data_IF_222336224162
#
_entry.id   IF_222336224162
#
_cell.length_a   1.000
_cell.length_b   1.000
_cell.length_c   1.000
_cell.angle_alpha   90.00
_cell.angle_beta   90.00
_cell.angle_gamma   90.00
#
_symmetry.space_group_name_H-M   'P 1'
#
loop_
_entity.id
_entity.type
_entity.pdbx_description
1 polymer ?
#
# COMPACT_ATOMS: atom_id res chain seq x y z
N UNK A 1 -5.43 1.47 -13.27
CA UNK A 1 -4.36 0.69 -14.04
C UNK A 1 -4.75 1.50 -15.44
N UNK A 2 -3.38 1.65 -15.63
CA UNK A 2 -4.03 2.24 -16.84
C UNK A 2 -3.20 2.01 -17.96
N UNK A 3 -3.32 1.02 -19.49
CA UNK A 3 -2.92 0.13 -20.21
C UNK A 3 -2.15 1.23 -21.30
N UNK A 4 -1.22 0.93 -21.48
CA UNK A 4 -0.86 1.72 -22.98
C UNK A 4 -0.06 0.55 -24.09
N UNK A 5 -1.29 0.50 -25.05
CA UNK A 5 -0.71 -0.79 -26.19
C UNK A 5 -0.37 0.53 -27.47
N UNK A 6 0.74 -0.06 -28.15
CA UNK A 6 0.60 0.39 -29.47
C UNK A 6 -0.55 -0.77 -30.35
N UNK A 7 -1.14 -0.24 -31.07
CA UNK A 7 -2.33 -0.55 -32.16
C UNK A 7 -1.77 -2.09 -32.36
N UNK A 8 -2.45 -3.23 -31.49
CA UNK A 8 -1.84 -4.61 -31.75
C UNK A 8 -3.28 -5.42 -32.01
N UNK A 9 -3.61 -6.60 -32.34
CA UNK A 9 -5.07 -7.33 -32.38
C UNK A 9 -4.13 -8.49 -31.80
N UNK A 10 -4.95 -8.82 -30.44
CA UNK A 10 -4.34 -10.30 -29.99
C UNK A 10 -5.60 -10.88 -31.30
N UNK A 11 -4.90 -12.33 -31.63
CA UNK A 11 -5.72 -13.02 -32.28
C UNK A 11 -6.47 -13.93 -31.34
N UNK A 12 -7.82 -14.48 -31.19
CA UNK A 12 -8.57 -15.77 -30.85
C UNK A 12 -7.39 -16.85 -30.57
N UNK A 13 -6.45 -17.00 -29.04
CA UNK A 13 -6.22 -18.31 -29.24
C UNK A 13 -5.85 -18.04 -27.85
N UNK A 14 -5.66 -18.78 -26.79
CA UNK A 14 -5.67 -18.65 -25.48
C UNK A 14 -4.29 -19.54 -25.11
N UNK A 15 -3.30 -18.27 -25.54
CA UNK A 15 -1.89 -18.64 -25.26
C UNK A 15 -1.19 -17.97 -23.94
N UNK A 16 -0.94 -18.24 -22.65
CA UNK A 16 0.21 -17.68 -22.05
C UNK A 16 0.89 -17.14 -22.78
N UNK A 17 1.16 -15.49 -22.18
CA UNK A 17 2.34 -14.99 -22.86
C UNK A 17 2.89 -14.32 -21.53
N UNK A 18 4.25 -14.48 -21.17
CA UNK A 18 4.80 -14.06 -19.68
C UNK A 18 5.36 -12.09 -20.31
N UNK A 19 5.09 -11.15 -19.47
CA UNK A 19 5.12 -10.20 -19.02
C UNK A 19 6.16 -10.13 -18.37
N UNK A 20 7.10 -8.70 -18.00
CA UNK A 20 7.94 -8.56 -17.11
C UNK A 20 7.77 -7.11 -16.09
N UNK A 21 8.37 -7.23 -15.37
CA UNK A 21 8.30 -5.48 -14.39
C UNK A 21 9.46 -5.48 -14.36
N UNK A 22 10.44 -4.46 -13.82
CA UNK A 22 11.75 -3.79 -13.74
C UNK A 22 11.72 -2.72 -12.69
N UNK A 23 12.63 -2.04 -12.20
CA UNK A 23 12.78 -1.26 -11.47
C UNK A 23 13.08 0.50 -12.04
N UNK A 24 12.63 1.23 -11.80
CA UNK A 24 12.51 2.32 -12.47
C UNK A 24 13.94 3.20 -12.55
N UNK A 25 14.30 2.89 -13.64
CA UNK A 25 15.66 3.27 -14.25
C UNK A 25 16.15 2.37 -14.63
N UNK A 26 16.28 1.08 -14.97
CA UNK A 26 16.49 -0.09 -15.29
C UNK A 26 16.50 0.06 -17.05
N UNK A 27 17.37 -0.54 -17.94
CA UNK A 27 17.50 -0.38 -19.12
C UNK A 27 16.38 -2.12 -19.58
N UNK A 28 15.05 -1.18 -19.79
CA UNK A 28 14.17 -2.36 -20.13
C UNK A 28 13.76 -3.63 -21.31
N UNK A 29 15.43 -3.07 -22.33
CA UNK A 29 15.47 -3.92 -23.53
C UNK A 29 16.18 -5.14 -23.11
N UNK A 30 17.08 -5.27 -22.34
CA UNK A 30 17.97 -6.45 -22.17
C UNK A 30 16.54 -7.20 -21.52
N UNK A 31 15.84 -7.49 -20.74
CA UNK A 31 14.59 -7.49 -19.83
C UNK A 31 13.75 -8.19 -20.90
N UNK A 32 13.21 -7.31 -21.86
CA UNK A 32 12.35 -7.50 -22.75
C UNK A 32 13.02 -8.58 -23.72
N UNK A 33 14.14 -8.70 -24.02
CA UNK A 33 14.75 -10.12 -24.56
C UNK A 33 15.25 -11.16 -23.72
N UNK A 34 14.99 -11.01 -22.54
CA UNK A 34 14.83 -12.52 -21.53
C UNK A 34 12.98 -12.30 -21.67
N UNK A 35 12.37 -11.58 -21.57
CA UNK A 35 11.01 -12.20 -21.56
C UNK A 35 10.52 -12.43 -23.10
N UNK A 36 11.37 -12.17 -24.17
CA UNK A 36 11.28 -13.04 -25.80
C UNK A 36 11.79 -14.68 -25.47
N UNK A 37 12.73 -15.04 -24.81
CA UNK A 37 13.14 -16.61 -24.39
C UNK A 37 12.07 -17.32 -23.92
N UNK A 38 10.98 -16.75 -23.22
CA UNK A 38 10.47 -17.91 -22.29
C UNK A 38 8.89 -17.70 -22.88
N UNK A 39 8.64 -16.86 -24.02
CA UNK A 39 7.47 -16.51 -24.76
C UNK A 39 7.14 -17.22 -26.11
N UNK A 40 6.19 -18.43 -26.34
CA UNK A 40 6.71 -18.56 -27.97
C UNK A 40 7.03 -17.73 -29.21
N UNK A 41 7.80 -18.60 -29.87
CA UNK A 41 7.90 -17.39 -31.01
C UNK A 41 6.74 -16.93 -31.72
N UNK A 42 6.97 -15.37 -31.87
CA UNK A 42 5.87 -14.51 -32.57
C UNK A 42 5.00 -13.94 -31.65
N UNK A 43 4.84 -14.79 -30.07
CA UNK A 43 3.86 -14.50 -29.03
C UNK A 43 4.63 -13.86 -27.89
N UNK A 44 5.68 -12.81 -28.22
CA UNK A 44 6.36 -11.85 -27.13
C UNK A 44 6.09 -10.30 -27.59
N UNK A 45 5.15 -9.76 -27.17
CA UNK A 45 5.54 -7.90 -27.63
C UNK A 45 5.61 -7.68 -26.21
N UNK A 46 6.84 -6.62 -26.64
CA UNK A 46 7.36 -6.28 -24.89
C UNK A 46 6.76 -5.46 -24.26
N UNK A 47 6.51 -5.96 -23.18
CA UNK A 47 5.01 -5.30 -22.55
C UNK A 47 5.89 -5.38 -20.67
N UNK A 48 5.85 -4.14 -20.09
CA UNK A 48 6.04 -4.06 -18.76
C UNK A 48 5.06 -4.12 -18.26
N UNK A 49 4.43 -5.01 -17.29
CA UNK A 49 3.08 -5.15 -16.84
C UNK A 49 3.11 -4.18 -15.58
N UNK A 50 4.58 -3.59 -14.89
CA UNK A 50 4.72 -2.69 -14.21
C UNK A 50 5.75 -1.93 -14.24
N UNK A 51 5.16 -0.33 -14.72
CA UNK A 51 5.73 0.60 -14.79
C UNK A 51 5.88 1.01 -13.66
N UNK A 52 7.05 1.17 -12.96
CA UNK A 52 6.90 2.14 -11.71
C UNK A 52 6.77 3.32 -11.91
N UNK A 53 6.18 4.24 -11.50
CA UNK A 53 5.99 5.86 -11.44
C UNK A 53 6.61 6.31 -10.85
N UNK A 54 6.75 5.57 -9.30
CA UNK A 54 7.05 5.94 -7.86
C UNK A 54 6.93 4.82 -6.73
N UNK A 55 6.80 4.95 -5.65
CA UNK A 55 6.87 3.82 -4.77
C UNK A 55 5.94 3.93 -3.38
N UNK A 56 5.67 2.74 -2.85
CA UNK A 56 5.23 3.21 -1.67
C UNK A 56 5.91 3.39 -0.34
N UNK A 57 5.29 4.13 0.72
CA UNK A 57 5.77 4.65 1.22
C UNK A 57 4.89 3.67 3.07
N UNK A 58 6.38 3.26 4.32
CA UNK A 58 5.98 2.53 5.15
C UNK A 58 5.89 4.13 6.19
N UNK A 59 4.64 4.07 7.49
CA UNK A 59 5.16 4.94 8.20
C UNK A 59 6.74 4.50 9.09
N UNK A 60 6.68 6.19 9.63
CA UNK A 60 8.28 6.26 10.00
C UNK A 60 9.06 6.60 8.94
N UNK A 61 9.10 6.22 7.95
CA UNK A 61 9.31 6.62 6.63
C UNK A 61 9.41 8.08 6.05
N UNK A 62 10.42 8.38 5.23
CA UNK A 62 10.32 9.47 4.25
C UNK A 62 9.52 9.69 3.27
N UNK A 63 8.26 10.64 2.79
CA UNK A 63 7.98 10.10 1.19
C UNK A 63 8.78 9.69 0.16
N UNK A 64 8.18 8.44 -0.38
CA UNK A 64 8.86 8.20 -1.28
C UNK A 64 8.31 9.20 -2.28
N UNK A 65 9.19 9.50 -3.75
CA UNK A 65 9.30 10.51 -4.50
C UNK A 65 10.01 9.97 -5.91
N UNK A 66 9.99 10.14 -6.97
CA UNK A 66 10.65 10.05 -8.26
C UNK A 66 10.82 10.98 -9.32
N UNK A 67 11.71 11.38 -9.99
CA UNK A 67 12.00 12.09 -10.88
C UNK A 67 11.46 11.96 -11.60
N UNK A 68 10.25 13.15 -12.24
CA UNK A 68 9.58 13.41 -13.49
C UNK A 68 9.96 13.43 -14.93
N UNK A 69 11.55 13.51 -15.11
CA UNK A 69 12.16 13.79 -16.07
C UNK A 69 12.32 12.50 -16.21
N UNK A 70 13.14 11.54 -15.62
CA UNK A 70 13.64 10.35 -15.36
C UNK A 70 12.61 9.22 -16.00
N UNK A 71 11.20 9.47 -15.09
CA UNK A 71 10.30 8.52 -15.18
C UNK A 71 10.39 8.81 -16.78
N UNK A 72 9.62 9.76 -17.29
CA UNK A 72 9.65 9.90 -18.40
C UNK A 72 10.36 9.56 -20.05
N UNK A 73 11.87 9.81 -19.37
CA UNK A 73 12.74 9.08 -20.17
C UNK A 73 12.66 7.64 -19.90
N UNK A 74 12.80 7.07 -19.30
CA UNK A 74 12.72 5.84 -18.85
C UNK A 74 11.05 4.70 -20.24
N UNK A 75 10.15 6.01 -19.61
CA UNK A 75 8.87 5.57 -20.28
C UNK A 75 8.70 5.49 -21.71
N UNK A 76 9.73 6.59 -22.62
CA UNK A 76 10.18 7.36 -23.81
C UNK A 76 10.96 5.98 -24.57
N UNK A 77 11.85 5.42 -23.37
CA UNK A 77 13.36 4.25 -24.08
C UNK A 77 11.77 3.40 -24.62
N UNK A 78 10.52 2.72 -23.87
CA UNK A 78 9.84 1.67 -24.19
C UNK A 78 9.30 1.80 -25.03
N UNK A 79 8.13 3.17 -25.43
CA UNK A 79 7.10 3.50 -25.94
C UNK A 79 7.66 3.52 -27.38
N UNK A 80 8.51 4.42 -27.84
CA UNK A 80 9.17 4.86 -29.18
C UNK A 80 9.97 3.99 -29.23
N UNK A 81 10.06 2.33 -28.99
CA UNK A 81 10.14 1.30 -29.92
C UNK A 81 9.64 0.28 -29.70
N UNK A 82 8.33 0.69 -29.67
CA UNK A 82 7.20 -0.63 -29.93
C UNK A 82 7.14 -1.49 -28.48
N UNK A 83 7.70 -0.85 -27.31
CA UNK A 83 7.23 -1.79 -26.17
C UNK A 83 5.63 -1.22 -25.41
N UNK A 84 5.05 -1.91 -24.70
CA UNK A 84 4.04 -1.55 -24.08
C UNK A 84 4.14 -1.08 -22.84
N UNK A 85 3.88 -0.37 -22.12
CA UNK A 85 3.82 -0.61 -20.35
C UNK A 85 2.09 -0.18 -19.67
N UNK A 86 2.25 -0.58 -18.64
CA UNK A 86 1.22 -0.27 -18.05
C UNK A 86 1.90 0.49 -16.37
N UNK A 87 1.17 1.79 -16.26
CA UNK A 87 2.02 2.85 -15.43
C UNK A 87 1.64 2.49 -13.81
N UNK A 88 2.08 2.01 -13.16
CA UNK A 88 1.82 1.52 -11.87
C UNK A 88 2.57 2.43 -10.74
N UNK A 89 2.08 3.18 -10.27
CA UNK A 89 0.71 3.60 -9.91
C UNK A 89 0.38 5.00 -11.30
N UNK A 90 -0.71 4.99 -11.84
CA UNK A 90 -1.09 5.76 -12.89
C UNK A 90 -1.86 7.11 -11.88
N UNK A 91 -2.80 5.97 -11.08
CA UNK A 91 -3.22 7.00 -9.74
C UNK A 91 -3.47 5.71 -8.75
N UNK A 92 -2.51 6.05 -7.36
CA UNK A 92 -2.51 5.26 -6.53
C UNK A 92 -3.70 5.27 -5.48
N UNK A 93 -4.48 6.38 -5.15
CA UNK A 93 -5.27 6.83 -4.46
C UNK A 93 -5.32 6.96 -2.94
N UNK A 94 -6.22 5.71 -2.27
CA UNK A 94 -6.34 5.75 -0.68
C UNK A 94 -6.23 4.44 -0.30
N UNK A 95 -5.63 4.03 1.07
CA UNK A 95 -6.09 3.02 1.69
C UNK A 95 -7.25 3.52 2.77
N UNK A 96 -7.96 3.31 2.43
CA UNK A 96 -9.26 3.54 3.60
C UNK A 96 -9.30 2.39 4.40
N UNK A 97 -9.99 2.56 5.67
CA UNK A 97 -10.56 2.09 6.80
C UNK A 97 -9.10 0.81 7.09
N UNK A 98 -9.10 -0.29 7.36
CA UNK A 98 -7.70 -1.60 7.58
C UNK A 98 -7.31 -2.22 6.32
N UNK A 99 -7.45 -1.42 5.06
CA UNK A 99 -6.78 -2.26 3.62
C UNK A 99 -5.67 -1.59 3.13
N UNK A 100 -4.59 -1.32 4.08
CA UNK A 100 -3.41 -1.04 4.14
C UNK A 100 -2.78 -2.07 4.19
N UNK A 101 -1.68 -2.06 3.25
CA UNK A 101 -0.88 -3.77 3.26
C UNK A 101 0.74 -3.24 4.28
N UNK A 102 1.27 -4.39 4.59
CA UNK A 102 2.20 -3.98 4.89
C UNK A 102 3.67 -5.09 4.35
N UNK A 103 4.94 -4.65 5.02
CA UNK A 103 6.33 -5.48 4.79
C UNK A 103 7.38 -6.27 5.68
N UNK A 104 7.82 -7.18 5.46
CA UNK A 104 9.24 -7.19 6.23
C UNK A 104 10.20 -6.28 5.56
N UNK A 105 11.38 -6.01 6.93
CA UNK A 105 12.21 -5.66 6.60
C UNK A 105 13.57 -6.05 5.80
N UNK A 106 14.67 -5.79 6.57
CA UNK A 106 15.73 -7.19 6.10
C UNK A 106 15.42 -8.30 7.04
N UNK A 107 15.04 -8.09 8.23
CA UNK A 107 14.54 -9.58 8.95
C UNK A 107 12.73 -9.36 9.42
N UNK A 108 12.04 -10.86 9.23
CA UNK A 108 10.84 -11.04 9.72
C UNK A 108 10.03 -10.54 10.61
N UNK A 109 10.69 -10.05 11.61
CA UNK A 109 10.96 -8.78 12.98
C UNK A 109 10.78 -7.63 12.56
N UNK A 110 10.92 -7.19 11.25
CA UNK A 110 10.89 -5.62 10.91
C UNK A 110 9.07 -5.27 10.41
N UNK A 111 8.36 -5.56 11.00
CA UNK A 111 7.10 -5.44 10.37
C UNK A 111 6.77 -3.40 9.90
N UNK A 112 6.89 -3.46 8.75
CA UNK A 112 6.60 -2.05 7.92
C UNK A 112 4.93 -2.20 7.18
N UNK A 113 4.45 -1.31 8.40
CA UNK A 113 3.39 -1.30 7.72
C UNK A 113 3.26 -0.19 6.59
N UNK A 114 2.66 -0.08 5.14
CA UNK A 114 2.04 0.91 4.72
C UNK A 114 1.23 2.10 5.39
N UNK A 115 1.47 3.08 4.49
CA UNK A 115 0.83 4.77 4.70
C UNK A 115 -0.62 4.45 4.51
N UNK A 116 -2.01 4.72 4.91
CA UNK A 116 -3.04 5.38 4.43
C UNK A 116 -3.27 5.94 3.21
N UNK A 117 -2.70 7.21 3.22
CA UNK A 117 -2.15 7.59 1.67
C UNK A 117 -1.37 6.26 0.75
N UNK A 118 -2.04 5.78 -0.15
CA UNK A 118 -1.48 5.45 -1.81
C UNK A 118 -1.38 5.91 -2.61
N UNK A 119 -0.93 7.47 -2.37
CA UNK A 119 -0.12 8.59 -3.75
C UNK A 119 0.49 7.98 -4.43
N UNK A 120 1.45 7.26 -4.02
CA UNK A 120 2.70 6.44 -4.87
C UNK A 120 3.80 7.39 -5.50
N UNK A 121 3.83 8.89 -4.89
CA UNK A 121 4.11 10.13 -6.04
C UNK A 121 3.66 9.54 -7.46
N UNK A 122 2.43 9.04 -7.71
CA UNK A 122 1.86 8.90 -9.11
C UNK A 122 1.63 9.81 -9.85
N UNK A 123 1.18 9.81 -11.18
CA UNK A 123 1.11 11.35 -11.84
C UNK A 123 -0.21 11.70 -11.48
N UNK A 124 -1.12 10.94 -11.57
CA UNK A 124 -2.07 11.71 -10.63
C UNK A 124 -2.15 11.17 -9.49
N UNK A 125 -2.48 12.31 -8.77
CA UNK A 125 -2.00 12.76 -7.07
C UNK A 125 -3.25 12.25 -6.29
N UNK A 126 -2.95 11.54 -5.21
CA UNK A 126 -4.16 10.48 -4.58
C UNK A 126 -5.65 11.54 -4.74
N UNK A 127 -5.76 12.92 -4.34
CA UNK A 127 -7.38 13.62 -4.86
C UNK A 127 -7.42 13.78 -6.05
N UNK A 128 -6.53 13.35 -7.14
CA UNK A 128 -7.20 13.24 -8.62
C UNK A 128 -6.27 14.26 -9.13
N UNK A 129 -5.60 15.35 -8.64
CA UNK A 129 -4.85 16.55 -9.50
C UNK A 129 -3.66 15.71 -10.36
N UNK A 130 -4.03 16.78 -11.61
CA UNK A 130 -2.93 16.10 -12.30
C UNK A 130 -2.19 17.84 -13.15
N UNK A 131 -2.19 18.49 -11.96
CA UNK A 131 -1.17 19.47 -12.47
C UNK A 131 0.27 19.76 -11.82
N UNK A 132 1.04 18.36 -12.10
CA UNK A 132 2.18 18.42 -11.55
C UNK A 132 2.98 18.12 -12.90
N UNK A 133 4.53 18.04 -12.45
CA UNK A 133 5.58 17.80 -13.74
C UNK A 133 5.34 16.61 -14.16
N UNK A 134 5.21 15.42 -13.41
CA UNK A 134 5.13 14.37 -13.94
C UNK A 134 4.23 13.53 -14.81
N UNK A 135 2.47 14.09 -14.44
CA UNK A 135 1.91 13.67 -15.36
C UNK A 135 1.58 14.94 -16.78
N UNK A 136 2.36 15.88 -17.23
CA UNK A 136 3.10 16.67 -17.88
C UNK A 136 3.85 15.94 -18.61
N UNK A 137 4.90 15.06 -18.24
CA UNK A 137 6.15 15.00 -18.94
C UNK A 137 5.49 13.21 -19.69
N UNK A 138 4.99 12.36 -18.97
CA UNK A 138 4.16 11.42 -19.38
C UNK A 138 3.79 11.29 -20.10
N UNK A 139 2.51 12.27 -19.99
CA UNK A 139 1.31 12.62 -21.21
C UNK A 139 2.26 12.99 -22.58
N UNK A 140 2.77 14.12 -22.51
CA UNK A 140 4.03 13.99 -23.74
C UNK A 140 4.79 13.30 -23.80
N UNK A 141 5.38 12.75 -23.47
CA UNK A 141 5.82 10.93 -23.69
C UNK A 141 4.87 9.95 -24.99
N UNK A 142 3.74 9.81 -23.92
CA UNK A 142 2.84 8.95 -24.90
C UNK A 142 2.29 9.75 -26.44
N UNK A 143 2.02 11.26 -26.00
CA UNK A 143 2.15 11.82 -27.79
C UNK A 143 2.74 11.68 -28.36
N UNK A 144 4.07 11.92 -28.17
CA UNK A 144 5.15 11.61 -28.90
C UNK A 144 5.26 10.03 -29.61
N UNK A 145 5.16 9.24 -28.64
CA UNK A 145 6.07 7.83 -28.89
C UNK A 145 4.46 7.47 -29.80
N UNK A 146 3.15 7.11 -29.48
CA UNK A 146 2.04 6.81 -30.03
C UNK A 146 1.17 7.40 -30.78
N UNK A 147 1.27 9.10 -30.81
CA UNK A 147 0.66 9.75 -31.98
C UNK A 147 -0.76 10.47 -30.91
N UNK A 148 -0.94 9.67 -29.99
CA UNK A 148 -2.25 9.53 -29.32
C UNK A 148 -2.73 11.14 -29.21
N UNK A 149 -3.83 11.75 -29.58
CA UNK A 149 -4.17 13.20 -29.42
C UNK A 149 -3.97 13.67 -27.81
N UNK A 150 -3.61 14.46 -27.66
CA UNK A 150 -3.96 15.08 -26.26
C UNK A 150 -5.05 15.87 -25.84
N UNK A 151 -5.76 14.74 -24.99
CA UNK A 151 -7.46 15.13 -24.91
C UNK A 151 -7.25 16.69 -23.81
N UNK A 152 -8.21 17.49 -23.86
CA UNK A 152 -7.97 18.43 -22.68
C UNK A 152 -8.46 17.79 -21.14
N UNK A 153 -7.77 18.65 -20.34
CA UNK A 153 -7.82 18.08 -18.72
C UNK A 153 -8.72 18.35 -18.49
N UNK A 154 -9.63 17.49 -17.07
CA UNK A 154 -10.64 17.96 -16.34
C UNK A 154 -10.67 18.93 -15.95
N UNK A 155 -11.95 19.56 -15.54
CA UNK A 155 -12.04 21.19 -14.52
C UNK A 155 -11.22 20.26 -13.44
N UNK A 156 -10.66 21.82 -12.86
CA UNK A 156 -10.13 21.17 -11.20
C UNK A 156 -11.30 20.91 -10.52
N UNK A 157 -10.61 20.26 -9.35
CA UNK A 157 -11.34 19.89 -8.22
C UNK A 157 -11.25 20.57 -7.28
N UNK A 158 -12.41 21.54 -6.54
CA UNK A 158 -12.74 22.50 -5.49
C UNK A 158 -12.11 21.80 -4.40
N UNK A 159 -11.65 22.74 -3.35
CA UNK A 159 -10.99 22.45 -2.21
C UNK A 159 -11.40 23.21 -1.49
N UNK A 160 -11.91 22.75 -0.25
CA UNK A 160 -12.09 23.47 0.97
C UNK A 160 -11.16 23.38 2.10
N UNK A 161 -10.62 24.53 3.19
CA UNK A 161 -10.21 24.41 4.17
C UNK A 161 -11.10 24.65 5.05
N UNK A 162 -11.94 23.56 5.90
CA UNK A 162 -13.37 23.94 6.67
C UNK A 162 -12.85 24.72 8.12
N UNK A 163 -11.20 24.50 8.21
CA UNK A 163 -10.96 24.99 9.71
C UNK A 163 -10.86 24.36 10.74
N UNK A 164 -10.47 24.76 11.85
CA UNK A 164 -10.87 23.88 13.30
C UNK A 164 -12.34 23.35 13.82
N UNK A 165 -12.15 21.99 13.69
CA UNK A 165 -13.20 21.65 14.17
C UNK A 165 -13.07 21.14 15.74
N UNK A 166 -13.71 21.53 16.55
CA UNK A 166 -13.39 21.28 18.47
C UNK A 166 -14.40 19.82 18.15
N UNK A 167 -13.33 19.05 18.82
CA UNK A 167 -13.89 18.04 19.46
C UNK A 167 -13.73 18.05 21.32
N UNK A 168 -15.09 17.00 20.79
CA UNK A 168 -15.51 16.68 22.97
C UNK A 168 -15.10 15.23 22.94
N UNK A 169 -14.64 14.69 24.10
CA UNK A 169 -14.67 13.46 24.58
C UNK A 169 -15.85 12.72 24.79
N UNK A 170 -16.56 12.01 24.04
CA UNK A 170 -18.06 11.93 24.31
C UNK A 170 -17.76 10.53 25.10
N UNK A 171 -16.65 9.51 25.08
CA UNK A 171 -16.33 7.95 25.87
C UNK A 171 -15.50 8.29 26.20
N UNK A 172 -14.85 6.68 27.02
CA UNK A 172 -13.61 5.54 26.63
C UNK A 172 -13.91 4.76 26.00
N UNK A 173 -13.39 4.16 24.99
CA UNK A 173 -13.71 2.73 24.96
C UNK A 173 -14.17 1.45 25.74
N UNK A 174 -13.51 1.65 26.97
CA UNK A 174 -13.91 1.13 27.79
C UNK A 174 -15.54 1.26 28.74
N UNK A 175 -15.77 2.38 28.51
CA UNK A 175 -17.30 3.06 28.74
C UNK A 175 -18.29 2.49 28.14
N UNK A 176 -17.67 2.01 27.09
CA UNK A 176 -18.78 1.40 26.05
C UNK A 176 -18.30 -0.29 25.46
N UNK A 177 -17.43 -0.48 26.03
CA UNK A 177 -17.27 -1.88 25.74
C UNK A 177 -18.58 -2.76 25.40
N UNK A 178 -19.09 -3.09 26.61
CA UNK A 178 -20.45 -3.40 26.64
C UNK A 178 -21.43 -3.24 25.74
N UNK A 179 -21.81 -2.32 25.21
CA UNK A 179 -22.26 -1.67 24.19
C UNK A 179 -21.69 -1.84 22.60
N UNK A 180 -20.93 -1.85 22.05
CA UNK A 180 -20.17 -2.32 20.72
C UNK A 180 -19.59 -3.46 20.68
N UNK A 181 -19.14 -4.16 21.81
CA UNK A 181 -18.50 -5.66 21.41
C UNK A 181 -19.93 -6.89 21.36
N UNK A 182 -20.13 -7.61 20.74
CA UNK A 182 -21.56 -8.41 20.17
C UNK A 182 -20.54 -9.25 21.19
N UNK A 183 -21.57 -9.54 22.33
CA UNK A 183 -21.32 -10.92 23.62
C UNK A 183 -21.50 -12.73 22.67
N UNK A 184 -21.72 -12.21 21.05
CA UNK A 184 -21.70 -13.78 20.56
C UNK A 184 -20.41 -14.34 20.01
N UNK A 185 -19.42 -12.69 20.19
CA UNK A 185 -17.90 -12.99 19.32
C UNK A 185 -17.15 -12.98 20.75
N UNK A 186 -17.04 -12.83 21.85
CA UNK A 186 -16.57 -13.37 22.69
C UNK A 186 -15.66 -14.97 22.83
N UNK A 187 -14.37 -15.15 22.62
CA UNK A 187 -14.10 -16.44 22.74
C UNK A 187 -13.52 -16.58 24.20
N UNK A 188 -13.44 -17.84 24.79
CA UNK A 188 -12.33 -18.02 26.27
C UNK A 188 -11.55 -19.46 25.68
N UNK A 189 -10.47 -18.78 26.48
CA UNK A 189 -9.45 -19.77 25.74
C UNK A 189 -7.87 -20.26 26.69
N UNK A 190 -7.60 -20.45 27.06
CA UNK A 190 -6.22 -20.96 27.65
C UNK A 190 -5.09 -20.29 27.43
N UNK A 191 -5.33 -20.20 26.05
CA UNK A 191 -4.19 -19.45 25.64
C UNK A 191 -4.62 -18.14 24.23
N UNK A 192 -3.53 -17.20 24.12
CA UNK A 192 -4.11 -16.22 23.11
C UNK A 192 -4.84 -16.88 21.66
N UNK A 193 -5.78 -16.41 21.28
CA UNK A 193 -6.23 -16.56 19.76
C UNK A 193 -5.83 -15.64 18.92
N UNK A 194 -5.57 -16.19 17.32
CA UNK A 194 -5.47 -14.89 16.61
C UNK A 194 -6.54 -14.52 16.52
N UNK A 195 -6.72 -13.22 15.47
CA UNK A 195 -7.84 -12.56 15.00
C UNK A 195 -8.58 -13.74 14.24
N UNK A 196 -7.69 -13.90 13.62
CA UNK A 196 -8.74 -15.10 12.59
C UNK A 196 -9.12 -16.21 13.29
N UNK A 197 -9.08 -16.80 14.04
CA UNK A 197 -9.42 -17.72 14.99
C UNK A 197 -10.54 -17.66 15.58
N UNK A 198 -10.75 -15.90 15.69
CA UNK A 198 -11.98 -15.26 16.23
C UNK A 198 -13.35 -14.84 15.55
N UNK A 199 -12.67 -15.33 14.06
CA UNK A 199 -13.23 -14.94 12.96
C UNK A 199 -13.42 -13.50 12.85
N UNK A 200 -12.23 -12.38 12.66
CA UNK A 200 -11.81 -11.11 12.96
C UNK A 200 -11.22 -11.05 12.18
N UNK A 201 -11.06 -10.21 10.61
CA UNK A 201 -10.37 -10.20 9.72
C UNK A 201 -9.43 -8.59 10.11
N UNK A 202 -9.87 -7.60 10.58
CA UNK A 202 -9.71 -6.32 10.36
C UNK A 202 -9.83 -5.52 11.93
N UNK A 203 -9.33 -4.63 12.53
CA UNK A 203 -9.56 -3.45 13.39
C UNK A 203 -8.61 -4.07 14.69
N UNK A 204 -9.29 -4.55 15.76
CA UNK A 204 -8.72 -4.61 16.81
C UNK A 204 -9.62 -5.56 17.70
N UNK A 205 -8.46 -6.20 18.55
CA UNK A 205 -9.11 -7.41 19.31
C UNK A 205 -8.75 -6.85 20.89
N UNK A 206 -9.52 -7.54 21.63
CA UNK A 206 -9.42 -7.16 22.84
C UNK A 206 -9.10 -8.53 24.05
N UNK A 207 -8.08 -8.76 24.76
CA UNK A 207 -7.91 -9.92 25.22
C UNK A 207 -7.55 -9.28 26.64
N UNK A 208 -8.56 -10.02 27.49
CA UNK A 208 -8.80 -9.69 28.60
C UNK A 208 -8.41 -11.19 29.69
N UNK A 209 -7.47 -11.24 31.06
CA UNK A 209 -7.05 -12.37 31.66
C UNK A 209 -7.50 -11.77 33.16
N UNK A 210 -7.18 -12.46 34.01
CA UNK A 210 -7.51 -12.33 35.40
C UNK A 210 -6.36 -13.15 36.02
N UNK A 211 -5.10 -12.25 36.56
CA UNK A 211 -4.38 -12.91 37.37
C UNK A 211 -4.44 -12.32 38.46
N UNK A 212 -4.20 -13.70 40.03
CA UNK A 212 -4.40 -13.63 41.36
C UNK A 212 -2.71 -12.77 41.52
N UNK A 213 -2.22 -11.88 42.02
CA UNK A 213 -0.91 -11.45 42.24
C UNK A 213 -0.72 -12.32 43.53
N UNK A 214 0.69 -12.87 43.70
CA UNK A 214 1.38 -13.43 44.64
C UNK A 214 1.03 -12.67 46.38
N UNK A 215 1.40 -10.90 45.71
CA UNK A 215 1.19 -9.93 47.01
C UNK A 215 1.12 -8.97 46.57
N UNK A 216 0.67 -8.13 47.34
CA UNK A 216 -0.38 -6.82 47.13
C UNK A 216 0.40 -5.40 46.41
N UNK A 217 1.89 -5.60 46.15
CA UNK A 217 2.90 -5.08 46.02
C UNK A 217 3.53 -4.99 45.30
N UNK A 218 3.63 -6.45 44.37
CA UNK A 218 4.30 -6.73 43.08
C UNK A 218 4.00 -6.24 41.54
N UNK A 219 4.49 -5.51 41.46
CA UNK A 219 4.79 -5.35 40.22
C UNK A 219 4.80 -6.31 39.53
N UNK A 220 4.14 -7.45 39.42
CA UNK A 220 4.33 -8.66 38.43
C UNK A 220 5.08 -7.23 37.15
N UNK A 221 6.75 -7.66 37.09
CA UNK A 221 6.88 -7.66 35.38
C UNK A 221 6.76 -9.06 34.60
N UNK A 222 5.74 -8.83 34.25
CA UNK A 222 4.85 -9.72 33.12
C UNK A 222 5.73 -9.31 31.89
N UNK A 223 6.84 -10.48 31.84
CA UNK A 223 7.59 -10.26 30.29
C UNK A 223 6.78 -11.35 29.85
N UNK A 224 6.52 -10.44 28.88
CA UNK A 224 5.48 -11.36 27.85
C UNK A 224 6.58 -11.51 26.62
N UNK A 225 7.18 -12.65 26.92
CA UNK A 225 7.56 -13.47 26.02
C UNK A 225 6.76 -14.01 24.50
N UNK A 226 6.62 -12.74 23.81
CA UNK A 226 5.61 -12.79 22.82
C UNK A 226 6.75 -12.95 21.44
N UNK A 227 6.90 -13.83 21.06
CA UNK A 227 8.13 -13.57 19.75
C UNK A 227 7.03 -13.24 19.01
N UNK A 228 5.85 -13.01 18.59
CA UNK A 228 5.01 -12.64 17.27
C UNK A 228 4.09 -11.46 17.80
N UNK A 229 3.74 -11.29 18.45
CA UNK A 229 3.33 -9.52 18.65
C UNK A 229 3.26 -8.79 17.20
N UNK A 230 2.69 -8.83 16.51
CA UNK A 230 1.83 -8.77 14.89
C UNK A 230 1.66 -7.24 14.51
N UNK A 231 1.51 -6.26 15.40
CA UNK A 231 0.57 -5.03 15.36
C UNK A 231 0.91 -4.10 16.78
N UNK A 232 0.24 -4.19 17.61
CA UNK A 232 0.56 -3.00 19.05
C UNK A 232 -0.41 -3.59 20.06
N UNK A 233 0.18 -3.67 21.00
CA UNK A 233 -0.16 -4.13 22.32
C UNK A 233 -0.12 -2.70 23.39
N UNK A 234 -1.63 -2.42 23.65
CA UNK A 234 -1.34 -1.45 25.03
C UNK A 234 -1.65 -2.29 26.04
N UNK A 235 -1.66 -2.08 27.17
CA UNK A 235 -1.44 -2.87 28.34
C UNK A 235 -2.52 -1.89 29.68
N UNK A 236 -3.22 -2.60 30.43
CA UNK A 236 -3.75 -1.67 30.90
C UNK A 236 -3.98 -2.79 32.53
N UNK A 237 -3.73 -2.07 34.11
CA UNK A 237 -3.99 -2.92 34.61
C UNK A 237 -4.76 -1.70 35.48
N UNK A 238 -5.78 -1.98 36.42
CA UNK A 238 -7.15 -1.60 37.05
C UNK A 238 -7.27 -0.60 36.34
N UNK A 239 -7.57 -0.85 35.09
CA UNK A 239 -8.36 0.53 34.55
C UNK A 239 -7.37 1.58 34.11
N UNK A 240 -5.80 1.77 34.56
CA UNK A 240 -4.82 2.44 34.06
C UNK A 240 -4.04 2.63 33.17
N UNK A 241 -3.95 3.46 31.62
CA UNK A 241 -2.90 3.24 30.93
C UNK A 241 -1.85 3.21 31.46
N UNK A 242 -1.06 2.76 31.32
CA UNK A 242 0.40 2.76 31.01
C UNK A 242 1.13 2.95 29.57
N UNK A 243 1.62 4.22 28.67
CA UNK A 243 2.30 3.41 27.34
C UNK A 243 3.43 2.73 27.95
N UNK A 244 3.01 1.17 27.00
CA UNK A 244 4.12 0.58 26.89
C UNK A 244 5.09 0.59 25.55
N UNK A 245 6.08 1.66 25.92
CA UNK A 245 7.34 1.78 25.26
C UNK A 245 8.02 0.35 24.87
N UNK A 246 7.78 -0.34 23.97
CA UNK A 246 8.99 -1.11 23.45
C UNK A 246 10.08 -0.55 23.46
N UNK A 247 11.30 -0.25 24.47
CA UNK A 247 12.24 0.08 24.14
C UNK A 247 13.23 -1.20 23.85
N UNK A 248 14.71 -1.43 23.02
CA UNK A 248 15.21 -2.09 22.00
C UNK A 248 16.32 -2.75 23.40
#
# INVERSE_FOLDING_TARGET
MLLVLPSYQFPNSYNSSAAVDFSTGDDPWPIFRLQKKYNLPGKSAPLSAEFYTGWLTHWGESIATTDASSTAKALKSILCRNGSAVLYMAHGGTNFGFYNGANTGQTEYEYKADLTSYDYDAPIKEHGDVHNPKYKALRRVIHECTGTPLHPLPADIERASYGLVKLQKVASFFDIFDKICDPLKVAVSEQPLSMELTGQMFGFLLYVSEYQGKEPRCLCHAHLMTSEIKYMLALLKDGLVKPYRYQP
#
